data_IF_872383485569
#
_entry.id   IF_872383485569
#
_cell.length_a   1.000
_cell.length_b   1.000
_cell.length_c   1.000
_cell.angle_alpha   90.00
_cell.angle_beta   90.00
_cell.angle_gamma   90.00
#
_symmetry.space_group_name_H-M   'P 1'
#
loop_
_entity.id
_entity.type
_entity.pdbx_description
1 polymer ?
#
# COMPACT_ATOMS: atom_id res chain seq x y z
N UNK A 1 -33.12 -39.61 53.87
CA UNK A 1 -33.06 -39.06 52.31
C UNK A 1 -32.26 -38.20 51.32
N UNK A 2 -31.02 -38.64 51.92
CA UNK A 2 -29.71 -37.61 51.58
C UNK A 2 -28.94 -38.98 50.17
N UNK A 3 -28.93 -40.26 50.60
CA UNK A 3 -28.58 -41.34 50.01
C UNK A 3 -29.39 -41.21 47.84
N UNK A 4 -30.82 -41.09 47.95
CA UNK A 4 -31.19 -41.10 47.13
C UNK A 4 -31.23 -39.65 46.15
N UNK A 5 -31.03 -38.41 46.57
CA UNK A 5 -30.43 -37.45 46.32
C UNK A 5 -29.60 -36.99 44.72
N UNK A 6 -28.05 -37.69 45.86
CA UNK A 6 -26.90 -38.16 44.62
C UNK A 6 -27.05 -39.14 44.19
N UNK A 7 -27.99 -40.34 44.18
CA UNK A 7 -28.18 -40.84 42.88
C UNK A 7 -28.92 -40.54 41.96
N UNK A 8 -29.96 -39.92 41.80
CA UNK A 8 -30.49 -39.04 40.87
C UNK A 8 -29.35 -37.69 40.15
N UNK A 9 -28.88 -37.31 40.75
CA UNK A 9 -27.63 -36.38 40.53
C UNK A 9 -26.59 -36.73 39.71
N UNK A 10 -26.36 -38.28 40.07
CA UNK A 10 -25.35 -39.09 39.46
C UNK A 10 -26.27 -39.88 37.80
N UNK A 11 -27.37 -40.15 38.54
CA UNK A 11 -28.26 -40.71 36.76
C UNK A 11 -28.18 -39.25 35.66
N UNK A 12 -28.66 -38.12 36.56
CA UNK A 12 -28.84 -37.07 35.54
C UNK A 12 -27.50 -36.63 35.36
N UNK A 13 -26.53 -36.59 35.76
CA UNK A 13 -24.87 -36.57 35.13
C UNK A 13 -24.51 -37.49 33.87
N UNK A 14 -24.81 -39.03 34.13
CA UNK A 14 -24.80 -39.81 33.04
C UNK A 14 -25.64 -39.80 32.23
N UNK A 15 -26.44 -39.26 32.33
CA UNK A 15 -27.30 -38.69 30.69
C UNK A 15 -26.69 -37.87 29.49
N UNK A 16 -26.52 -36.50 30.91
CA UNK A 16 -25.99 -35.57 30.28
C UNK A 16 -24.53 -35.76 29.36
N UNK A 17 -23.89 -36.69 30.14
CA UNK A 17 -22.86 -37.20 29.47
C UNK A 17 -22.76 -38.12 28.44
N UNK A 18 -23.42 -39.01 28.40
CA UNK A 18 -24.50 -40.15 27.46
C UNK A 18 -24.66 -39.18 26.02
N UNK A 19 -25.26 -38.28 26.12
CA UNK A 19 -25.84 -37.12 25.10
C UNK A 19 -24.86 -36.58 24.24
N UNK A 20 -23.67 -36.33 24.82
CA UNK A 20 -22.26 -35.67 24.31
C UNK A 20 -21.50 -36.29 23.24
N UNK A 21 -21.52 -37.64 23.86
CA UNK A 21 -20.42 -38.54 23.07
C UNK A 21 -20.98 -39.68 22.03
N UNK A 22 -22.58 -39.45 21.72
CA UNK A 22 -23.45 -40.28 21.02
C UNK A 22 -23.97 -39.47 19.87
N UNK A 23 -23.78 -38.00 19.75
CA UNK A 23 -24.13 -37.06 18.50
C UNK A 23 -23.37 -37.39 17.32
N UNK A 24 -23.60 -38.40 16.53
CA UNK A 24 -22.93 -38.84 15.66
C UNK A 24 -23.88 -37.69 14.36
N UNK A 25 -23.25 -37.29 12.87
CA UNK A 25 -24.17 -36.60 12.36
C UNK A 25 -24.70 -37.84 11.61
N UNK A 26 -26.16 -37.95 11.40
CA UNK A 26 -26.97 -38.70 10.92
C UNK A 26 -26.31 -37.66 9.06
N UNK A 27 -25.61 -38.31 8.56
CA UNK A 27 -25.30 -38.38 7.25
C UNK A 27 -26.65 -38.68 6.40
N UNK A 28 -27.25 -38.13 5.47
CA UNK A 28 -28.54 -38.45 4.97
C UNK A 28 -28.11 -39.26 4.11
N UNK A 29 -28.42 -40.56 3.70
CA UNK A 29 -27.24 -41.14 2.97
C UNK A 29 -28.08 -40.86 1.55
N UNK A 30 -28.66 -40.16 0.43
CA UNK A 30 -28.85 -40.56 -0.68
C UNK A 30 -28.23 -41.00 -1.34
N UNK A 31 -28.83 -42.02 -1.96
CA UNK A 31 -28.08 -43.25 -2.85
C UNK A 31 -27.76 -42.24 -4.56
N UNK A 32 -27.66 -41.05 -4.23
CA UNK A 32 -26.94 -40.68 -5.57
C UNK A 32 -25.35 -41.47 -5.65
N UNK A 33 -25.17 -41.51 -6.74
CA UNK A 33 -23.16 -41.84 -6.81
C UNK A 33 -22.52 -40.89 -5.75
N UNK A 34 -21.93 -41.93 -5.45
CA UNK A 34 -20.42 -40.90 -4.39
C UNK A 34 -19.39 -40.72 -6.13
N UNK A 35 -19.31 -39.30 -6.08
CA UNK A 35 -18.06 -39.09 -6.89
C UNK A 35 -16.76 -40.05 -6.23
N UNK A 36 -16.76 -41.12 -7.61
CA UNK A 36 -15.03 -42.07 -7.53
C UNK A 36 -13.94 -40.95 -6.73
N UNK A 37 -13.14 -41.22 -6.15
CA UNK A 37 -12.18 -41.14 -5.58
C UNK A 37 -10.99 -41.22 -6.76
N UNK A 38 -11.05 -39.68 -7.53
CA UNK A 38 -10.07 -39.91 -8.86
C UNK A 38 -8.93 -39.68 -8.23
N UNK A 39 -7.83 -40.01 -8.79
CA UNK A 39 -6.26 -39.87 -8.07
C UNK A 39 -6.25 -38.80 -7.84
N UNK A 40 -5.40 -38.43 -7.04
CA UNK A 40 -4.71 -36.57 -6.99
C UNK A 40 -4.64 -36.07 -8.35
N UNK A 41 -5.09 -34.88 -7.95
CA UNK A 41 -5.09 -33.94 -9.31
C UNK A 41 -2.89 -33.71 -9.54
N UNK A 42 -3.05 -34.20 -10.53
CA UNK A 42 -1.58 -34.28 -11.02
C UNK A 42 -1.77 -32.76 -10.88
N UNK A 43 0.00 -32.36 -10.49
CA UNK A 43 0.34 -31.12 -10.47
C UNK A 43 -0.33 -30.74 -12.31
N UNK A 44 -0.73 -29.29 -12.05
CA UNK A 44 -0.93 -28.53 -13.41
C UNK A 44 0.08 -28.41 -14.01
N UNK A 45 0.47 -28.66 -15.03
CA UNK A 45 1.99 -28.04 -15.75
C UNK A 45 1.34 -26.91 -15.94
N UNK A 46 1.81 -25.65 -15.44
CA UNK A 46 1.01 -24.36 -15.71
C UNK A 46 1.27 -24.05 -17.30
N UNK A 47 0.21 -23.89 -17.42
CA UNK A 47 -0.56 -23.73 -18.98
C UNK A 47 0.45 -22.37 -19.34
N UNK A 48 1.10 -22.04 -20.29
CA UNK A 48 1.95 -20.91 -20.39
C UNK A 48 0.56 -19.94 -20.85
N UNK A 49 0.75 -18.81 -19.68
CA UNK A 49 -0.39 -17.88 -19.78
C UNK A 49 0.62 -17.06 -20.61
N UNK A 50 -1.18 -17.24 -21.96
CA UNK A 50 -0.70 -16.49 -22.69
C UNK A 50 -0.58 -15.04 -22.47
N UNK A 51 0.67 -14.32 -22.10
CA UNK A 51 0.64 -12.77 -22.11
C UNK A 51 -0.75 -11.81 -22.82
N UNK A 52 -1.72 -11.28 -21.54
CA UNK A 52 -2.31 -10.13 -22.46
C UNK A 52 -1.82 -9.27 -23.06
N UNK A 53 -1.31 -8.99 -24.33
CA UNK A 53 -0.83 -7.79 -24.56
C UNK A 53 -0.60 -6.58 -23.74
N UNK A 54 -1.78 -6.49 -22.88
CA UNK A 54 -2.21 -5.07 -21.90
C UNK A 54 -1.77 -5.48 -20.22
N UNK A 55 -1.11 -6.36 -20.49
CA UNK A 55 -0.83 -7.36 -18.84
C UNK A 55 1.13 -7.60 -19.38
N UNK A 56 1.95 -6.53 -19.62
CA UNK A 56 3.68 -7.16 -20.06
C UNK A 56 4.27 -7.49 -18.41
N UNK A 57 5.27 -8.12 -18.47
CA UNK A 57 5.94 -8.92 -17.40
C UNK A 57 6.11 -7.40 -16.54
N UNK A 58 5.61 -7.61 -15.15
CA UNK A 58 6.02 -6.62 -14.08
C UNK A 58 7.53 -6.15 -13.72
N UNK A 59 7.65 -4.80 -13.65
CA UNK A 59 9.22 -4.57 -13.21
C UNK A 59 9.58 -4.34 -12.10
N UNK A 60 8.54 -4.67 -11.20
CA UNK A 60 8.56 -4.09 -9.48
C UNK A 60 7.61 -5.59 -8.91
N UNK A 61 7.88 -5.83 -7.24
CA UNK A 61 6.66 -6.27 -6.70
C UNK A 61 6.29 -5.32 -5.26
N UNK A 62 4.86 -5.99 -5.63
CA UNK A 62 4.80 -4.99 -4.37
C UNK A 62 4.52 -5.39 -2.72
N UNK A 63 5.00 -5.26 -1.89
CA UNK A 63 5.81 -5.24 -0.65
C UNK A 63 4.28 -4.87 0.76
N UNK A 64 3.85 -3.57 0.27
CA UNK A 64 3.20 -3.51 1.07
C UNK A 64 1.97 -2.60 0.57
N UNK A 65 1.05 -2.91 1.07
CA UNK A 65 -0.33 -1.86 0.71
C UNK A 65 -1.16 -1.99 1.95
N UNK A 66 -1.41 -0.37 1.73
CA UNK A 66 -2.49 0.72 2.83
C UNK A 66 -3.31 0.96 2.31
N UNK A 67 -4.65 1.63 2.77
CA UNK A 67 -5.93 2.15 2.31
C UNK A 67 -6.17 3.01 3.68
N UNK A 68 -6.64 3.81 3.61
CA UNK A 68 -6.83 5.58 4.83
C UNK A 68 -8.26 5.15 4.22
N UNK A 69 -9.00 5.88 5.72
CA UNK A 69 -10.35 5.90 5.25
C UNK A 69 -10.72 7.33 4.06
N UNK A 70 -10.30 8.02 3.71
CA UNK A 70 -10.08 8.88 2.88
C UNK A 70 -10.26 8.52 1.90
N UNK A 71 -9.63 7.39 1.19
CA UNK A 71 -9.89 6.51 0.16
C UNK A 71 -8.58 6.70 -1.10
N UNK A 72 -7.31 7.25 -0.42
CA UNK A 72 -5.77 7.12 -0.73
C UNK A 72 -5.74 5.34 -0.21
N UNK A 73 -4.93 5.01 -1.49
CA UNK A 73 -4.51 3.60 -1.35
C UNK A 73 -2.87 3.70 -1.54
N UNK A 74 -2.37 3.42 -0.77
CA UNK A 74 -0.65 3.26 -0.33
C UNK A 74 -0.13 1.94 -1.07
N UNK A 75 0.89 2.00 -1.98
CA UNK A 75 1.57 0.64 -2.47
C UNK A 75 3.05 1.23 -2.02
N UNK A 76 3.86 0.29 -1.47
CA UNK A 76 5.55 -0.31 -1.47
C UNK A 76 5.63 -1.07 -2.63
N UNK A 77 6.88 -0.66 -3.64
CA UNK A 77 6.73 -1.64 -4.43
C UNK A 77 8.07 -1.83 -4.67
N UNK A 78 8.94 -2.68 -4.41
CA UNK A 78 10.61 -3.14 -4.57
C UNK A 78 10.62 -3.61 -6.16
N UNK A 79 11.83 -3.30 -6.78
CA UNK A 79 12.53 -3.55 -7.92
C UNK A 79 13.24 -4.81 -7.98
N UNK A 80 13.79 -5.04 -9.16
CA UNK A 80 14.71 -6.21 -8.81
C UNK A 80 16.54 -5.64 -8.22
N UNK A 81 16.45 -4.39 -8.38
CA UNK A 81 17.92 -3.73 -8.09
C UNK A 81 17.60 -3.45 -7.12
N UNK A 82 16.67 -4.15 -6.06
CA UNK A 82 16.37 -3.38 -4.89
C UNK A 82 15.89 -1.99 -3.95
N UNK A 83 15.80 -0.55 -5.40
CA UNK A 83 14.96 0.39 -5.13
C UNK A 83 13.74 0.03 -5.09
N UNK A 84 13.53 0.95 -3.79
CA UNK A 84 12.33 1.38 -3.16
C UNK A 84 10.87 2.22 -3.84
N UNK A 85 9.85 2.11 -3.92
CA UNK A 85 8.99 3.14 -4.86
C UNK A 85 7.75 3.04 -3.68
N UNK A 86 7.49 4.22 -3.98
CA UNK A 86 5.88 4.40 -3.30
C UNK A 86 5.08 4.93 -4.66
N UNK A 87 3.72 4.29 -4.32
CA UNK A 87 2.89 4.74 -5.24
C UNK A 87 1.63 4.95 -4.20
N UNK A 88 0.61 6.46 -4.35
CA UNK A 88 -0.16 6.60 -4.18
C UNK A 88 -1.08 7.13 -5.32
N UNK A 89 -2.74 6.23 -4.50
CA UNK A 89 -3.79 6.74 -5.51
C UNK A 89 -4.91 7.28 -4.69
N UNK A 90 -5.38 9.14 -5.00
CA UNK A 90 -6.43 9.08 -4.20
C UNK A 90 -7.39 9.13 -4.83
N UNK A 91 -8.48 8.28 -4.75
CA UNK A 91 -9.70 7.78 -5.32
C UNK A 91 -10.50 9.02 -5.27
N UNK A 92 -10.64 9.91 -4.19
CA UNK A 92 -11.44 11.21 -4.13
C UNK A 92 -11.24 11.70 -5.30
N UNK A 93 -10.21 11.88 -5.97
CA UNK A 93 -10.09 12.89 -7.51
C UNK A 93 -9.79 11.83 -8.34
N UNK A 94 -10.55 12.69 -9.53
CA UNK A 94 -10.86 12.39 -10.87
C UNK A 94 -9.88 12.57 -11.89
N UNK A 95 -9.04 13.11 -11.67
CA UNK A 95 -7.51 14.10 -12.43
C UNK A 95 -6.11 13.86 -11.48
N UNK A 96 -5.30 13.81 -11.64
CA UNK A 96 -3.95 13.74 -11.22
C UNK A 96 -4.04 13.27 -9.70
N UNK A 97 -4.15 11.90 -10.06
CA UNK A 97 -4.98 11.46 -8.67
C UNK A 97 -3.58 10.08 -7.99
N UNK A 98 -2.54 10.20 -9.34
CA UNK A 98 -1.63 8.84 -8.99
C UNK A 98 -0.20 9.91 -8.99
N UNK A 99 0.33 9.17 -7.45
CA UNK A 99 1.15 9.52 -6.77
C UNK A 99 2.62 8.96 -6.89
N UNK A 100 3.49 9.12 -8.02
CA UNK A 100 4.73 8.06 -8.01
C UNK A 100 6.32 8.51 -7.02
N UNK A 101 6.24 8.05 -6.24
CA UNK A 101 7.32 8.91 -5.57
C UNK A 101 8.71 8.10 -5.20
N UNK A 102 10.04 8.45 -5.28
CA UNK A 102 11.42 7.99 -5.17
C UNK A 102 11.68 8.22 -3.57
N UNK A 103 12.39 7.03 -3.19
CA UNK A 103 13.21 7.65 -2.07
C UNK A 103 14.09 8.64 -1.92
N UNK A 104 14.35 9.82 -1.10
CA UNK A 104 15.46 10.37 -1.12
C UNK A 104 16.74 10.32 -0.48
N UNK A 105 18.06 10.04 -1.04
CA UNK A 105 19.03 9.51 -0.43
C UNK A 105 19.89 11.13 -0.42
N UNK A 106 20.87 10.52 0.65
CA UNK A 106 21.69 11.91 1.25
C UNK A 106 22.29 12.89 -0.24
N UNK A 107 22.78 11.94 -1.11
CA UNK A 107 23.13 12.54 -2.20
C UNK A 107 22.36 13.76 -3.21
N UNK A 108 21.13 13.45 -2.74
CA UNK A 108 19.97 13.53 -3.67
C UNK A 108 19.63 14.78 -2.91
N UNK A 109 20.00 15.25 -1.44
CA UNK A 109 19.79 16.45 -0.59
C UNK A 109 20.71 17.61 -0.71
N UNK A 110 22.10 16.76 -1.06
CA UNK A 110 23.37 17.64 -0.67
C UNK A 110 23.38 18.97 -1.44
N UNK A 111 22.90 18.97 -3.17
CA UNK A 111 22.91 20.15 -3.93
C UNK A 111 22.05 20.88 -3.52
N UNK A 112 20.96 20.57 -2.59
CA UNK A 112 20.23 21.62 -2.24
C UNK A 112 20.58 22.26 -0.61
N UNK A 113 21.08 21.73 0.06
CA UNK A 113 21.39 21.98 1.39
C UNK A 113 22.77 23.34 0.50
N UNK A 114 23.44 23.09 -0.15
CA UNK A 114 24.83 23.91 -1.24
C UNK A 114 24.11 25.34 -1.22
N UNK A 115 23.05 25.38 -2.42
CA UNK A 115 22.24 26.11 -2.51
C UNK A 115 21.44 27.40 -1.69
N UNK A 116 21.23 26.79 -0.61
CA UNK A 116 21.35 27.68 0.96
C UNK A 116 21.90 28.56 1.36
N UNK A 117 23.28 28.12 0.79
CA UNK A 117 24.87 28.38 1.45
C UNK A 117 25.34 29.68 0.75
N UNK A 118 25.14 29.66 -0.71
CA UNK A 118 25.24 31.33 -1.64
C UNK A 118 24.59 32.57 -1.28
N UNK A 119 25.98 33.05 -0.62
CA UNK A 119 25.46 34.68 -0.37
C UNK A 119 24.58 35.33 -1.09
N UNK A 120 23.51 36.25 -1.24
CA UNK A 120 22.58 37.13 -1.84
C UNK A 120 23.80 37.55 -2.91
N UNK A 121 24.13 37.26 -3.88
CA UNK A 121 24.56 38.16 -4.96
C UNK A 121 24.45 39.52 -4.58
N UNK A 122 25.55 40.41 -4.00
CA UNK A 122 25.58 41.66 -3.47
C UNK A 122 25.58 42.19 -4.76
N UNK A 123 24.04 42.88 -5.01
CA UNK A 123 23.77 43.81 -6.16
C UNK A 123 24.16 44.55 -5.79
N UNK A 124 25.44 44.65 -5.97
CA UNK A 124 26.61 46.59 -6.49
C UNK A 124 25.48 47.34 -6.95
N UNK A 125 25.28 48.80 -6.11
CA UNK A 125 23.84 49.53 -6.44
C UNK A 125 24.86 49.84 -7.64
N UNK A 126 23.67 50.04 -8.70
CA UNK A 126 24.42 51.04 -9.93
C UNK A 126 24.74 52.39 -9.40
N UNK A 127 25.93 52.89 -9.97
CA UNK A 127 26.07 54.60 -9.40
C UNK A 127 25.56 55.56 -9.60
N UNK A 128 24.80 55.75 -8.24
CA UNK A 128 23.83 57.28 -8.71
C UNK A 128 24.32 58.24 -9.93
N UNK A 129 23.35 58.77 -10.90
CA UNK A 129 23.76 59.50 -11.86
C UNK A 129 24.45 60.37 -11.49
N UNK A 130 25.59 61.16 -11.65
CA UNK A 130 26.42 62.54 -11.46
C UNK A 130 25.47 63.53 -11.43
N UNK A 131 25.32 64.64 -10.70
CA UNK A 131 24.31 65.71 -10.99
C UNK A 131 24.75 66.46 -12.16
N UNK A 132 24.19 66.24 -13.21
CA UNK A 132 24.25 67.03 -14.52
C UNK A 132 24.15 68.93 -14.25
N UNK A 133 25.46 69.16 -13.92
CA UNK A 133 25.94 71.14 -13.62
C UNK A 133 24.50 71.09 -14.46
N UNK A 134 24.02 72.64 -14.22
CA UNK A 134 23.14 73.83 -14.83
C UNK A 134 23.99 74.64 -15.98
N UNK A 135 23.59 74.15 -16.97
CA UNK A 135 24.12 75.50 -17.97
C UNK A 135 23.60 76.36 -18.31
N UNK A 136 24.72 77.34 -17.94
CA UNK A 136 24.67 78.46 -17.63
C UNK A 136 23.78 78.82 -19.16
N UNK A 137 23.36 79.32 -19.28
CA UNK A 137 22.45 80.29 -20.32
C UNK A 137 22.66 81.51 -20.58
N UNK A 138 23.63 81.56 -21.50
CA UNK A 138 24.32 82.71 -22.41
C UNK A 138 23.25 83.08 -22.68
N UNK A 139 23.36 84.51 -22.39
CA UNK A 139 22.03 85.46 -22.82
C UNK A 139 22.40 85.78 -24.09
N UNK A 140 21.62 85.88 -25.20
CA UNK A 140 22.01 86.53 -26.85
C UNK A 140 21.63 87.72 -27.01
N UNK A 141 22.64 88.34 -28.14
CA UNK A 141 21.75 89.92 -27.81
C UNK A 141 20.66 90.10 -28.62
#
# INVERSE_FOLDING_TARGET
MKKTKYRRLAAMAASLLCCLIFTVPAYAQSSEPQPETAPAPAETEAEPETQNPFTPDGTGTVVDNATDEDGKEFYTITTADESVFYLVIDKQKTSENVYFLNTVTTDDLLPLAEQGKEPPKEVTPEPEPKPTEPVEEVPEP
#
